data_IF_765229525085
#
_entry.id   IF_765229525085
#
_cell.length_a   1.000
_cell.length_b   1.000
_cell.length_c   1.000
_cell.angle_alpha   90.00
_cell.angle_beta   90.00
_cell.angle_gamma   90.00
#
_symmetry.space_group_name_H-M   'P 1'
#
loop_
_entity.id
_entity.type
_entity.pdbx_description
1 polymer ?
#
# COMPACT_ATOMS: atom_id res chain seq x y z
N UNK A 1 17.75 19.03 46.37
CA UNK A 1 18.74 18.07 45.83
C UNK A 1 17.35 17.45 44.26
N UNK A 2 17.81 18.53 43.11
CA UNK A 2 17.07 18.23 41.88
C UNK A 2 18.25 18.47 40.73
N UNK A 3 19.28 17.43 40.54
CA UNK A 3 20.28 18.01 38.92
C UNK A 3 20.47 16.82 38.74
N UNK A 4 19.53 16.26 37.82
CA UNK A 4 19.81 14.68 37.61
C UNK A 4 18.90 14.12 36.51
N UNK A 5 18.83 15.20 35.31
CA UNK A 5 17.72 14.72 34.15
C UNK A 5 18.15 15.66 33.25
N UNK A 6 19.15 16.25 33.00
CA UNK A 6 19.34 17.25 31.40
C UNK A 6 20.83 16.29 30.54
N UNK A 7 20.78 15.58 30.55
CA UNK A 7 22.41 14.93 30.04
C UNK A 7 22.11 14.10 28.67
N UNK A 8 20.69 13.56 28.76
CA UNK A 8 20.48 12.82 27.40
C UNK A 8 20.09 12.99 25.86
N UNK A 9 20.02 14.65 25.63
CA UNK A 9 19.67 15.25 24.70
C UNK A 9 20.38 15.82 23.57
N UNK A 10 21.84 15.01 24.17
CA UNK A 10 22.67 15.61 22.88
C UNK A 10 23.97 15.18 22.07
N UNK A 11 23.52 13.40 21.97
CA UNK A 11 24.10 12.37 21.40
C UNK A 11 23.43 12.01 19.80
N UNK A 12 22.20 12.77 19.21
CA UNK A 12 21.90 12.43 17.78
C UNK A 12 22.00 13.67 17.37
N UNK A 13 22.82 13.84 16.68
CA UNK A 13 22.88 15.21 15.89
C UNK A 13 24.40 15.28 14.79
N UNK A 14 24.13 14.24 14.66
CA UNK A 14 25.57 14.12 13.65
C UNK A 14 25.98 12.38 12.50
N UNK A 15 24.30 12.39 11.97
CA UNK A 15 25.04 10.70 11.19
C UNK A 15 24.41 11.53 9.42
N UNK A 16 24.65 12.39 8.55
CA UNK A 16 24.69 12.22 7.43
C UNK A 16 25.18 11.51 6.73
N UNK A 17 25.26 10.48 5.95
CA UNK A 17 25.78 9.64 4.94
C UNK A 17 26.47 11.02 4.06
N UNK A 18 27.62 10.85 3.97
CA UNK A 18 28.38 10.80 2.85
C UNK A 18 28.48 10.81 1.45
N UNK A 19 27.57 11.55 0.73
CA UNK A 19 26.67 10.74 -0.93
C UNK A 19 28.12 11.90 -1.70
N UNK A 20 29.26 10.94 -1.85
CA UNK A 20 30.11 11.01 -2.94
C UNK A 20 29.34 12.00 -4.55
N UNK A 21 29.15 13.13 -4.58
CA UNK A 21 29.15 13.49 -6.28
C UNK A 21 29.99 12.82 -6.77
N UNK A 22 29.71 12.11 -7.64
CA UNK A 22 29.93 11.48 -8.88
C UNK A 22 29.79 12.99 -9.57
N UNK A 23 30.70 13.59 -10.44
CA UNK A 23 30.66 14.51 -11.51
C UNK A 23 31.08 13.18 -12.72
N UNK A 24 30.16 12.97 -13.12
CA UNK A 24 30.31 11.94 -14.72
C UNK A 24 30.39 13.55 -15.66
N UNK A 25 32.00 14.40 -16.18
CA UNK A 25 32.14 15.03 -17.30
C UNK A 25 32.38 13.96 -18.26
N UNK A 26 31.92 14.93 -19.31
CA UNK A 26 31.14 14.51 -20.63
C UNK A 26 32.56 13.63 -21.87
N UNK A 27 31.37 13.42 -22.35
CA UNK A 27 32.10 12.65 -23.81
C UNK A 27 31.34 12.32 -24.45
N UNK A 28 30.90 13.12 -25.91
CA UNK A 28 30.60 12.87 -27.22
C UNK A 28 29.45 13.32 -27.51
N UNK A 29 28.88 14.25 -28.29
CA UNK A 29 28.63 15.09 -29.38
C UNK A 29 28.17 13.51 -30.30
N UNK A 30 27.31 13.71 -31.38
CA UNK A 30 27.02 13.44 -32.91
C UNK A 30 27.54 11.82 -33.02
N UNK A 31 26.02 11.03 -33.23
CA UNK A 31 26.22 10.36 -34.52
C UNK A 31 24.48 10.66 -35.19
N UNK A 32 24.30 11.57 -35.41
CA UNK A 32 23.30 12.34 -36.42
C UNK A 32 23.49 11.47 -37.63
N UNK A 33 22.77 10.31 -37.61
CA UNK A 33 22.38 9.84 -38.70
C UNK A 33 21.63 8.53 -39.43
N UNK A 34 20.42 8.72 -39.82
CA UNK A 34 18.94 7.82 -40.49
C UNK A 34 18.84 6.77 -40.06
N UNK A 35 17.42 6.84 -39.88
CA UNK A 35 16.18 6.08 -40.37
C UNK A 35 14.90 6.65 -39.72
N UNK A 36 14.62 7.82 -40.15
CA UNK A 36 13.21 7.15 -41.25
C UNK A 36 12.96 5.57 -41.04
N UNK A 37 11.65 5.69 -40.18
CA UNK A 37 10.89 4.32 -40.69
C UNK A 37 9.48 4.84 -40.22
N UNK A 38 9.10 6.11 -40.91
CA UNK A 38 7.48 6.28 -40.59
C UNK A 38 6.86 4.91 -40.75
N UNK A 39 6.37 4.66 -39.37
CA UNK A 39 5.98 3.43 -39.26
C UNK A 39 4.07 4.34 -39.23
N UNK A 40 3.54 3.48 -39.81
CA UNK A 40 2.06 3.91 -40.12
C UNK A 40 1.27 4.16 -38.69
N UNK A 41 0.72 5.62 -38.68
CA UNK A 41 -0.10 5.83 -37.31
C UNK A 41 -1.78 5.34 -37.96
N UNK A 42 -1.91 4.13 -37.03
CA UNK A 42 -2.57 3.44 -37.09
C UNK A 42 -3.08 2.24 -36.18
N UNK A 43 -2.71 3.02 -34.78
CA UNK A 43 -4.28 2.36 -33.48
C UNK A 43 -5.55 2.31 -33.36
N UNK A 44 -6.79 2.65 -34.37
CA UNK A 44 -7.88 2.50 -33.93
C UNK A 44 -8.39 1.94 -33.32
N UNK A 45 -7.75 1.84 -32.15
CA UNK A 45 -8.91 1.27 -30.97
C UNK A 45 -8.13 1.20 -29.63
N UNK A 46 -7.58 2.23 -28.95
CA UNK A 46 -7.00 1.93 -27.73
C UNK A 46 -8.11 2.08 -26.55
N UNK A 47 -8.43 0.38 -26.51
CA UNK A 47 -9.36 -0.39 -25.26
C UNK A 47 -8.72 0.99 -24.00
N UNK A 48 -9.75 1.17 -23.61
CA UNK A 48 -9.30 2.82 -22.65
C UNK A 48 -9.18 1.55 -21.31
N UNK A 49 -7.48 1.63 -20.91
CA UNK A 49 -7.23 1.07 -19.78
C UNK A 49 -7.93 1.79 -18.65
N UNK A 50 -8.67 0.95 -17.82
CA UNK A 50 -9.17 1.48 -16.72
C UNK A 50 -8.09 2.14 -16.01
N UNK A 51 -8.28 3.32 -15.55
CA UNK A 51 -7.32 4.39 -14.77
C UNK A 51 -7.86 3.80 -13.69
N UNK A 52 -6.17 3.74 -12.53
CA UNK A 52 -6.35 2.98 -11.85
C UNK A 52 -6.88 3.28 -10.56
N UNK A 53 -7.47 5.27 -10.76
CA UNK A 53 -8.71 4.99 -9.34
C UNK A 53 -9.85 4.65 -9.92
N UNK A 54 -10.44 4.53 -11.29
CA UNK A 54 -11.65 4.09 -11.61
C UNK A 54 -11.48 2.16 -10.97
N UNK A 55 -10.49 1.75 -11.55
CA UNK A 55 -10.66 0.41 -10.48
C UNK A 55 -11.06 0.37 -9.27
N UNK A 56 -10.13 1.25 -8.33
CA UNK A 56 -10.79 1.27 -6.83
C UNK A 56 -12.11 1.83 -6.66
N UNK A 57 -12.37 2.63 -7.42
CA UNK A 57 -13.89 2.99 -7.19
C UNK A 57 -14.62 1.89 -7.41
N UNK A 58 -14.57 1.18 -8.42
CA UNK A 58 -15.34 -0.25 -9.04
C UNK A 58 -15.22 -1.44 -7.77
N UNK A 59 -14.09 -1.34 -7.47
CA UNK A 59 -13.85 -2.70 -6.12
C UNK A 59 -14.34 -1.91 -4.96
N UNK A 60 -14.29 -1.17 -4.75
CA UNK A 60 -15.24 -0.27 -3.67
C UNK A 60 -16.68 -0.43 -3.56
N UNK A 61 -17.21 0.37 -4.63
CA UNK A 61 -18.54 0.18 -4.58
C UNK A 61 -18.89 -1.42 -4.49
N UNK A 62 -18.03 -2.96 -5.15
CA UNK A 62 -18.31 -3.36 -5.02
C UNK A 62 -18.35 -4.18 -3.86
N UNK A 63 -17.16 -3.94 -3.03
CA UNK A 63 -17.56 -4.45 -1.17
C UNK A 63 -18.20 -4.09 -0.63
N UNK A 64 -18.81 -2.91 -1.19
CA UNK A 64 -20.25 -2.07 -0.40
C UNK A 64 -21.21 -2.30 -0.15
N UNK A 65 -21.62 -3.25 -1.97
CA UNK A 65 -23.00 -3.53 -2.18
C UNK A 65 -22.72 -5.32 -1.39
N UNK A 66 -21.59 -5.69 -1.61
CA UNK A 66 -21.59 -7.14 -0.71
C UNK A 66 -21.58 -6.72 0.50
N UNK A 67 -21.31 -6.01 1.07
CA UNK A 67 -21.56 -5.79 2.76
C UNK A 67 -23.01 -5.36 2.88
N UNK A 68 -23.85 -5.09 2.14
CA UNK A 68 -25.63 -5.42 2.13
C UNK A 68 -26.05 -6.64 2.23
N UNK A 69 -25.31 -7.69 1.27
CA UNK A 69 -25.65 -8.73 1.28
C UNK A 69 -25.88 -9.71 2.38
N UNK A 70 -24.45 -9.59 2.94
CA UNK A 70 -24.38 -10.37 4.27
C UNK A 70 -25.59 -9.95 5.22
N UNK A 71 -26.59 -10.43 5.13
CA UNK A 71 -28.21 -9.83 5.79
C UNK A 71 -28.48 -11.19 6.53
N UNK A 72 -28.08 -12.39 6.43
CA UNK A 72 -28.31 -13.38 7.08
C UNK A 72 -27.01 -14.28 8.00
N UNK A 73 -26.75 -13.54 9.41
CA UNK A 73 -26.17 -13.70 10.26
C UNK A 73 -27.22 -14.21 11.52
N UNK A 74 -27.88 -15.67 11.43
CA UNK A 74 -28.52 -16.20 12.82
C UNK A 74 -29.26 -16.12 14.15
N UNK A 75 -27.88 -15.02 14.78
CA UNK A 75 -27.67 -15.40 16.16
C UNK A 75 -27.77 -13.61 16.18
N UNK A 76 -28.56 -13.09 16.95
CA UNK A 76 -28.57 -11.35 17.29
C UNK A 76 -28.00 -11.53 19.01
N UNK A 77 -27.17 -11.02 19.22
CA UNK A 77 -26.73 -9.90 20.25
C UNK A 77 -26.98 -8.79 19.66
N UNK A 78 -27.47 -7.83 20.32
CA UNK A 78 -27.51 -6.62 19.86
C UNK A 78 -26.18 -5.89 19.92
N UNK A 79 -25.13 -6.08 19.89
CA UNK A 79 -24.04 -5.24 20.75
C UNK A 79 -23.05 -6.03 19.89
N UNK A 80 -22.67 -6.96 18.92
CA UNK A 80 -21.52 -7.45 18.54
C UNK A 80 -21.79 -6.57 16.68
N UNK A 81 -20.49 -6.21 16.53
CA UNK A 81 -20.39 -5.95 15.03
C UNK A 81 -20.50 -6.67 14.57
N UNK A 82 -21.23 -6.99 12.90
CA UNK A 82 -21.93 -8.49 12.89
C UNK A 82 -21.08 -8.15 11.69
N UNK A 83 -21.26 -9.53 10.54
CA UNK A 83 -19.73 -9.70 9.81
C UNK A 83 -20.34 -9.02 8.59
N UNK A 84 -20.90 -8.25 8.30
CA UNK A 84 -20.99 -6.86 7.12
C UNK A 84 -20.06 -6.10 7.69
N UNK A 85 -19.35 -5.88 8.81
CA UNK A 85 -18.45 -4.62 9.38
C UNK A 85 -17.33 -4.30 8.41
N UNK A 86 -16.60 -5.43 8.49
CA UNK A 86 -15.17 -5.55 7.47
C UNK A 86 -15.61 -5.22 5.85
N UNK A 87 -16.57 -5.94 5.21
CA UNK A 87 -16.92 -5.27 4.13
C UNK A 87 -16.83 -3.70 3.41
N UNK A 88 -17.23 -3.52 5.19
CA UNK A 88 -18.03 -1.85 4.91
C UNK A 88 -17.11 -0.73 4.75
N UNK A 89 -16.28 -1.79 6.09
CA UNK A 89 -15.01 -0.69 5.95
C UNK A 89 -13.97 -0.17 4.99
N UNK A 90 -13.95 -1.98 4.44
CA UNK A 90 -12.75 -2.12 3.30
C UNK A 90 -13.28 -1.53 2.45
N UNK A 91 -15.00 -1.32 1.73
CA UNK A 91 -15.26 -0.76 0.57
C UNK A 91 -15.11 0.74 0.92
N UNK A 92 -15.40 1.40 2.50
CA UNK A 92 -15.48 2.83 1.94
C UNK A 92 -13.56 3.27 2.21
N UNK A 93 -12.76 2.65 2.80
CA UNK A 93 -11.44 3.07 2.15
C UNK A 93 -10.87 2.79 1.00
N UNK A 94 -11.34 2.15 0.34
CA UNK A 94 -11.03 1.61 -0.93
C UNK A 94 -11.73 2.53 -2.33
N UNK A 95 -13.15 3.62 -1.51
CA UNK A 95 -13.65 4.57 -2.03
C UNK A 95 -12.64 5.67 -2.04
N UNK A 96 -12.31 6.20 -0.36
CA UNK A 96 -11.53 7.07 -0.08
C UNK A 96 -10.18 6.52 -0.89
N UNK A 97 -9.62 5.65 -1.09
CA UNK A 97 -7.93 5.75 -1.46
C UNK A 97 -8.26 6.03 -3.29
N UNK A 98 -9.56 5.09 -4.13
CA UNK A 98 -9.72 5.15 -5.41
C UNK A 98 -10.42 6.86 -5.81
N UNK A 99 -10.89 7.31 -5.09
CA UNK A 99 -11.88 8.46 -5.12
C UNK A 99 -10.71 9.70 -5.12
N UNK A 100 -9.62 9.76 -3.80
CA UNK A 100 -8.45 10.53 -4.23
C UNK A 100 -7.93 10.52 -5.51
N UNK A 101 -7.36 9.42 -5.46
CA UNK A 101 -6.18 8.87 -6.57
C UNK A 101 -7.13 9.64 -8.10
N UNK A 102 -8.74 9.39 -8.07
CA UNK A 102 -9.25 9.64 -9.34
C UNK A 102 -8.98 11.27 -9.63
N UNK A 103 -9.19 11.77 -8.05
CA UNK A 103 -9.59 13.37 -8.29
C UNK A 103 -7.51 14.28 -8.49
N UNK A 104 -6.68 13.24 -7.80
CA UNK A 104 -5.98 13.90 -8.62
C UNK A 104 -5.17 13.84 -9.75
N UNK A 105 -6.05 12.59 -10.28
CA UNK A 105 -5.40 12.20 -11.84
C UNK A 105 -5.84 13.53 -12.54
N UNK A 106 -7.51 14.07 -12.08
CA UNK A 106 -8.59 14.80 -12.80
C UNK A 106 -7.97 16.35 -12.59
N UNK A 107 -7.53 16.51 -11.62
CA UNK A 107 -6.32 17.77 -10.98
C UNK A 107 -5.04 18.11 -12.02
N UNK A 108 -4.40 16.77 -11.76
CA UNK A 108 -3.20 16.77 -12.45
C UNK A 108 -2.65 16.68 -13.92
N UNK A 109 -2.74 18.05 -14.84
CA UNK A 109 -2.84 18.16 -16.54
C UNK A 109 -2.15 16.81 -16.94
N UNK A 110 -2.55 16.55 -17.70
CA UNK A 110 -2.41 14.94 -18.49
C UNK A 110 -1.33 14.94 -18.93
N UNK A 111 -0.13 14.58 -18.61
CA UNK A 111 1.21 13.75 -18.59
C UNK A 111 0.85 12.46 -18.91
N UNK A 112 0.98 12.21 -20.04
CA UNK A 112 1.42 10.79 -20.60
C UNK A 112 2.08 10.01 -19.43
N UNK A 113 1.51 9.77 -18.20
CA UNK A 113 1.86 8.75 -17.65
C UNK A 113 2.11 7.55 -18.31
N UNK A 114 3.35 7.24 -19.15
CA UNK A 114 3.43 5.74 -19.50
C UNK A 114 3.13 4.47 -18.38
N UNK A 115 2.54 3.62 -18.15
CA UNK A 115 2.34 2.47 -17.53
C UNK A 115 3.99 1.82 -17.68
N UNK A 116 4.67 2.27 -16.85
CA UNK A 116 6.01 1.82 -16.63
C UNK A 116 5.72 0.78 -15.60
N UNK A 117 5.20 -0.66 -15.41
CA UNK A 117 5.68 -1.17 -14.74
C UNK A 117 6.42 -1.48 -13.89
N UNK A 118 6.33 -0.81 -12.68
CA UNK A 118 7.70 -0.57 -11.26
C UNK A 118 8.07 -1.78 -11.65
N UNK A 119 9.55 -2.48 -11.32
CA UNK A 119 9.78 -3.75 -10.88
C UNK A 119 9.78 -4.29 -9.24
N UNK A 120 9.81 -3.22 -8.61
CA UNK A 120 9.10 -3.26 -6.96
C UNK A 120 8.09 -3.66 -7.22
N UNK A 121 6.93 -2.63 -7.77
CA UNK A 121 5.29 -3.37 -7.78
C UNK A 121 5.06 -4.58 -7.90
N UNK A 122 5.56 -5.30 -9.02
CA UNK A 122 5.89 -6.88 -9.74
C UNK A 122 6.78 -7.52 -8.25
N UNK A 123 7.02 -7.11 -7.80
CA UNK A 123 8.17 -8.08 -6.62
C UNK A 123 7.64 -8.13 -5.29
N UNK A 124 6.76 -6.76 -4.99
CA UNK A 124 5.73 -6.69 -3.95
C UNK A 124 4.64 -7.54 -4.33
N UNK A 125 4.03 -7.86 -5.55
CA UNK A 125 2.90 -8.24 -5.72
C UNK A 125 3.31 -10.01 -5.84
N UNK A 126 4.28 -10.45 -6.23
CA UNK A 126 4.84 -11.99 -5.86
C UNK A 126 5.03 -12.15 -4.29
N UNK A 127 5.32 -11.44 -3.79
CA UNK A 127 5.73 -11.48 -2.12
C UNK A 127 4.37 -11.30 -1.62
N UNK A 128 3.32 -10.60 -2.01
CA UNK A 128 2.30 -10.78 -1.49
C UNK A 128 1.28 -11.58 -1.72
N UNK A 129 1.45 -12.83 -3.08
CA UNK A 129 0.90 -14.05 -3.15
C UNK A 129 1.61 -15.11 -2.36
N UNK A 130 2.80 -14.76 -2.11
CA UNK A 130 4.09 -15.98 -1.38
C UNK A 130 3.03 -15.91 0.36
N UNK A 131 2.93 -14.54 0.41
CA UNK A 131 2.07 -14.05 1.85
C UNK A 131 1.02 -14.93 2.11
N UNK A 132 0.45 -14.89 1.39
CA UNK A 132 -1.06 -15.60 1.17
C UNK A 132 -0.93 -17.46 1.31
N UNK A 133 -0.02 -17.56 0.24
CA UNK A 133 0.21 -18.91 0.93
C UNK A 133 0.45 -19.56 2.17
N UNK A 134 1.31 -18.64 2.76
CA UNK A 134 2.67 -18.95 4.09
C UNK A 134 1.33 -18.95 5.33
N UNK A 135 0.18 -18.20 4.71
CA UNK A 135 -0.87 -18.06 5.85
C UNK A 135 -1.43 -19.46 6.83
N UNK A 136 -2.02 -20.26 6.28
CA UNK A 136 -2.31 -21.70 6.64
C UNK A 136 -0.74 -22.47 7.22
N UNK A 137 0.50 -22.45 6.64
CA UNK A 137 1.57 -22.98 7.55
C UNK A 137 2.03 -22.14 8.54
N UNK A 138 2.06 -20.33 8.67
CA UNK A 138 3.00 -19.89 9.81
C UNK A 138 1.52 -18.91 10.85
N UNK A 139 0.67 -19.15 10.12
CA UNK A 139 -0.44 -18.40 11.06
C UNK A 139 -0.33 -16.78 10.51
N UNK A 140 -1.59 -16.37 10.78
CA UNK A 140 -1.98 -15.06 10.27
C UNK A 140 -0.71 -13.76 11.21
N UNK A 141 -0.68 -13.89 12.43
CA UNK A 141 0.26 -13.06 12.69
C UNK A 141 1.63 -13.01 12.85
N UNK A 142 2.22 -14.27 12.23
CA UNK A 142 3.73 -13.94 11.54
C UNK A 142 3.90 -13.95 10.31
N UNK A 143 2.78 -14.61 9.75
CA UNK A 143 3.24 -13.79 8.46
C UNK A 143 2.82 -13.07 8.24
N UNK A 144 1.68 -12.14 8.87
CA UNK A 144 1.41 -10.63 8.52
C UNK A 144 3.02 -9.70 8.98
N UNK A 145 3.87 -10.18 10.06
CA UNK A 145 4.57 -9.36 10.40
C UNK A 145 5.90 -9.16 10.01
N UNK A 146 5.81 -10.34 8.89
CA UNK A 146 7.04 -11.20 7.91
C UNK A 146 6.80 -10.17 6.84
N UNK A 147 5.46 -10.49 5.92
CA UNK A 147 4.83 -9.37 5.31
C UNK A 147 5.39 -7.85 5.38
N UNK A 148 4.65 -7.32 6.52
CA UNK A 148 5.14 -6.12 6.43
C UNK A 148 6.85 -5.59 6.85
N UNK A 149 7.58 -6.40 7.60
CA UNK A 149 8.77 -5.81 7.54
C UNK A 149 9.18 -6.04 6.22
N UNK A 150 9.18 -6.97 5.37
CA UNK A 150 9.86 -7.18 4.01
C UNK A 150 9.28 -6.08 2.73
N UNK A 151 7.98 -5.76 2.87
CA UNK A 151 7.37 -4.50 2.12
C UNK A 151 8.07 -3.55 1.96
N UNK A 152 8.55 -3.03 3.93
CA UNK A 152 9.12 -1.90 4.27
C UNK A 152 10.28 -1.47 3.49
N UNK A 153 10.96 -2.62 3.84
CA UNK A 153 12.56 -2.63 3.04
C UNK A 153 12.46 -2.90 1.65
N UNK A 154 11.57 -3.71 0.47
CA UNK A 154 11.14 -3.40 -0.15
C UNK A 154 11.37 -1.80 -1.19
N UNK A 155 10.41 -1.08 0.00
CA UNK A 155 10.29 0.17 -0.45
C UNK A 155 10.78 1.23 -0.18
N UNK A 156 12.30 0.83 0.69
CA UNK A 156 13.27 1.67 0.76
C UNK A 156 12.85 2.38 1.90
N UNK A 157 11.75 2.52 3.07
CA UNK A 157 11.70 3.26 4.13
C UNK A 157 12.45 3.09 4.87
N UNK A 158 13.05 4.17 5.54
CA UNK A 158 13.88 4.48 6.42
C UNK A 158 13.22 3.38 7.81
N UNK A 159 14.54 2.70 8.08
CA UNK A 159 13.86 1.42 9.42
C UNK A 159 12.98 1.87 10.73
N UNK A 160 13.46 3.26 10.92
CA UNK A 160 12.77 3.62 12.31
C UNK A 160 11.22 3.97 11.88
N UNK A 161 10.92 4.54 11.18
CA UNK A 161 9.54 4.80 10.83
C UNK A 161 8.73 3.32 10.00
N UNK A 162 9.25 2.52 9.85
CA UNK A 162 9.01 1.34 8.97
C UNK A 162 8.61 0.88 10.67
N UNK A 163 9.13 0.67 11.57
CA UNK A 163 8.53 -0.30 12.87
C UNK A 163 8.14 0.20 13.47
N UNK A 164 7.93 1.72 13.25
CA UNK A 164 6.70 2.37 14.28
C UNK A 164 5.18 2.00 13.35
N UNK A 165 5.05 2.48 11.96
CA UNK A 165 4.02 2.22 11.60
C UNK A 165 3.66 0.45 11.28
N UNK A 166 4.91 0.04 11.52
CA UNK A 166 4.40 -1.84 11.69
C UNK A 166 4.19 -2.16 13.43
N UNK A 167 4.52 -2.03 13.69
CA UNK A 167 3.64 -1.81 15.49
C UNK A 167 2.11 -1.10 14.96
N UNK A 168 1.87 -0.14 14.95
CA UNK A 168 0.46 0.60 14.88
C UNK A 168 -0.11 -0.36 14.28
N UNK A 169 -0.26 -0.41 13.10
CA UNK A 169 -0.50 -1.45 12.22
C UNK A 169 -0.82 -3.04 12.89
N UNK A 170 0.59 -3.58 13.15
CA UNK A 170 -0.21 -4.99 14.49
C UNK A 170 -0.95 -5.29 15.37
N UNK A 171 -0.25 -3.42 16.34
CA UNK A 171 -1.35 -3.30 17.92
C UNK A 171 -3.13 -3.26 17.09
N UNK A 172 -3.16 -2.54 16.16
CA UNK A 172 -4.53 -2.33 15.55
C UNK A 172 -5.62 -3.54 15.34
N UNK A 173 -4.31 -4.34 14.17
CA UNK A 173 -4.93 -5.73 13.92
C UNK A 173 -5.02 -6.87 15.42
N UNK A 174 -4.21 -6.42 16.01
CA UNK A 174 -4.43 -7.33 17.42
C UNK A 174 -5.42 -6.73 17.97
N UNK A 175 -5.52 -5.39 18.33
CA UNK A 175 -6.68 -5.33 18.90
C UNK A 175 -8.10 -4.89 18.62
N UNK A 176 -8.26 -5.09 17.40
CA UNK A 176 -9.55 -5.59 16.60
C UNK A 176 -9.55 -7.14 16.50
N UNK A 177 -8.97 -7.36 16.59
CA UNK A 177 -9.27 -9.10 16.97
C UNK A 177 -9.26 -9.66 18.11
N UNK A 178 -8.83 -9.17 19.27
CA UNK A 178 -9.40 -8.81 20.45
C UNK A 178 -10.75 -8.80 20.60
N UNK A 179 -10.99 -7.29 20.59
CA UNK A 179 -12.48 -6.87 20.19
C UNK A 179 -13.43 -8.04 19.83
N UNK A 180 -12.87 -8.34 18.99
CA UNK A 180 -14.06 -8.57 17.95
C UNK A 180 -14.14 -10.50 18.34
N UNK A 181 -13.15 -10.87 18.44
CA UNK A 181 -12.76 -12.50 18.17
C UNK A 181 -13.04 -12.75 19.79
N UNK A 182 -13.14 -11.61 21.09
CA UNK A 182 -13.24 -12.02 22.52
C UNK A 182 -14.50 -12.39 22.57
N UNK A 183 -16.09 -11.73 21.91
CA UNK A 183 -16.76 -11.41 22.32
C UNK A 183 -17.53 -12.52 21.70
N UNK A 184 -16.47 -13.38 20.80
CA UNK A 184 -17.00 -14.76 20.32
C UNK A 184 -17.14 -15.91 20.90
N UNK A 185 -16.36 -15.76 22.39
CA UNK A 185 -15.84 -17.16 23.27
C UNK A 185 -16.22 -16.66 24.57
N UNK A 186 -17.52 -15.61 24.71
CA UNK A 186 -18.53 -15.40 26.31
C UNK A 186 -19.48 -16.00 25.77
N UNK A 187 -19.98 -16.42 24.81
CA UNK A 187 -21.48 -16.52 24.93
C UNK A 187 -21.37 -17.86 24.39
#
# INVERSE_FOLDING_TARGET
>A
MSKGFELTLRLEKNSQPFFPIRMSSGKKSLNIMSQNSSIPDSDPLRHGEPSSGLLGIMLGVFFLVFSFDITESFIQDKHDPGPRYLPMILGCLLLLGGGSSAIAKLLAKRKRQSLRIDPKAVMIFVFTALYILALPFLGFHISTAMFAIFSMLCLGVSPRTSIISAAVVIISVHYIFLVLFSISFSS
#
